data_IF_725109076764
#
_entry.id   IF_725109076764
#
_cell.length_a   1.000
_cell.length_b   1.000
_cell.length_c   1.000
_cell.angle_alpha   90.00
_cell.angle_beta   90.00
_cell.angle_gamma   90.00
#
_symmetry.space_group_name_H-M   'P 1'
#
loop_
_entity.id
_entity.type
_entity.pdbx_description
1 polymer ?
#
# COMPACT_ATOMS: atom_id res chain seq x y z
N UNK A 1 20.01 43.88 -17.72
CA UNK A 1 19.50 42.57 -16.62
C UNK A 1 20.59 42.03 -16.08
N UNK A 2 20.34 42.24 -14.60
CA UNK A 2 21.77 41.61 -13.59
C UNK A 2 22.42 40.67 -13.84
N UNK A 3 23.56 40.37 -13.70
CA UNK A 3 24.44 38.65 -13.81
C UNK A 3 23.03 37.90 -13.15
N UNK A 4 22.79 38.35 -11.77
CA UNK A 4 21.71 37.55 -11.27
C UNK A 4 20.92 37.36 -11.54
N UNK A 5 20.08 37.54 -12.45
CA UNK A 5 18.76 37.49 -13.31
C UNK A 5 18.62 36.08 -14.12
N UNK A 6 19.88 36.48 -14.54
CA UNK A 6 20.55 35.13 -15.60
C UNK A 6 20.62 34.30 -15.18
N UNK A 7 21.01 34.30 -13.78
CA UNK A 7 21.23 32.72 -13.15
C UNK A 7 20.13 32.52 -12.15
N UNK A 8 19.37 33.07 -11.97
CA UNK A 8 18.05 32.31 -11.22
C UNK A 8 17.15 32.03 -12.54
N UNK A 9 17.15 32.39 -13.23
CA UNK A 9 16.43 31.83 -14.79
C UNK A 9 16.70 30.74 -15.10
N UNK A 10 18.27 30.64 -15.40
CA UNK A 10 19.12 29.57 -15.38
C UNK A 10 18.75 28.33 -14.70
N UNK A 11 18.67 28.40 -13.46
CA UNK A 11 18.48 27.97 -11.87
C UNK A 11 16.81 27.46 -12.45
N UNK A 12 15.89 28.54 -12.15
CA UNK A 12 14.20 27.76 -12.71
C UNK A 12 14.51 26.67 -13.44
N UNK A 13 15.15 27.43 -14.71
CA UNK A 13 14.86 26.62 -16.02
C UNK A 13 15.58 24.68 -15.29
N UNK A 14 16.48 24.40 -15.10
CA UNK A 14 17.20 23.47 -14.88
C UNK A 14 16.36 23.02 -13.94
N UNK A 15 15.54 23.10 -12.91
CA UNK A 15 14.49 23.20 -11.92
C UNK A 15 13.35 22.06 -12.12
N UNK A 16 12.90 23.21 -13.09
CA UNK A 16 11.57 22.44 -13.68
C UNK A 16 11.87 21.35 -15.00
N UNK A 17 12.99 21.09 -15.34
CA UNK A 17 13.36 19.88 -16.25
C UNK A 17 13.47 18.96 -15.22
N UNK A 18 14.04 18.76 -13.92
CA UNK A 18 14.02 18.08 -12.84
C UNK A 18 12.39 17.53 -12.67
N UNK A 19 11.99 18.67 -12.16
CA UNK A 19 10.65 18.61 -11.41
C UNK A 19 9.93 17.43 -12.80
N UNK A 20 10.07 18.01 -13.95
CA UNK A 20 9.01 17.11 -15.37
C UNK A 20 9.89 16.12 -15.18
N UNK A 21 11.10 15.60 -15.08
CA UNK A 21 11.29 14.66 -15.47
C UNK A 21 11.23 13.66 -14.03
N UNK A 22 11.03 13.93 -12.87
CA UNK A 22 10.56 13.53 -11.60
C UNK A 22 9.12 12.59 -12.12
N UNK A 23 8.16 13.97 -12.47
CA UNK A 23 6.93 13.56 -12.86
C UNK A 23 6.41 12.72 -13.86
N UNK A 24 7.31 12.74 -15.05
CA UNK A 24 7.43 11.11 -15.61
C UNK A 24 7.32 9.99 -15.23
N UNK A 25 8.50 10.19 -14.15
CA UNK A 25 8.98 8.94 -13.51
C UNK A 25 7.83 8.26 -12.78
N UNK A 26 7.05 9.39 -11.93
CA UNK A 26 6.35 8.75 -11.28
C UNK A 26 5.14 8.58 -11.93
N UNK A 27 4.92 9.02 -13.23
CA UNK A 27 3.58 8.40 -13.51
C UNK A 27 3.67 7.05 -13.91
N UNK A 28 5.22 6.52 -14.80
CA UNK A 28 5.73 5.32 -15.24
C UNK A 28 5.53 4.54 -13.89
N UNK A 29 5.70 4.74 -12.70
CA UNK A 29 5.86 3.53 -11.52
C UNK A 29 4.12 3.72 -10.78
N UNK A 30 3.30 4.65 -10.84
CA UNK A 30 1.81 4.48 -10.73
C UNK A 30 1.12 3.77 -11.93
N UNK A 31 1.89 2.91 -13.13
CA UNK A 31 1.26 1.95 -13.75
C UNK A 31 2.03 0.45 -13.44
N UNK A 32 2.23 0.57 -12.21
CA UNK A 32 2.82 -0.65 -11.79
C UNK A 32 3.24 -1.18 -12.44
N UNK A 33 2.88 -2.99 -12.92
CA UNK A 33 3.53 -3.83 -13.79
C UNK A 33 3.09 -3.79 -14.88
N UNK A 34 2.53 -2.46 -15.17
CA UNK A 34 1.84 -1.85 -16.68
C UNK A 34 0.41 -1.61 -17.14
N UNK A 35 0.03 -1.38 -18.64
CA UNK A 35 -1.67 -1.57 -18.98
C UNK A 35 -1.60 -2.78 -18.94
N UNK A 36 -0.71 -3.78 -19.67
CA UNK A 36 -1.53 -4.79 -20.06
C UNK A 36 -1.90 -5.47 -18.60
N UNK A 37 -1.13 -5.31 -17.30
CA UNK A 37 -1.24 -6.49 -16.31
C UNK A 37 -2.11 -5.31 -15.45
N UNK A 38 -3.14 -4.31 -15.39
CA UNK A 38 -4.09 -3.54 -15.33
C UNK A 38 -5.33 -4.51 -15.60
N UNK A 39 -4.94 -4.04 -16.89
CA UNK A 39 -6.07 -4.93 -18.03
C UNK A 39 -6.40 -6.43 -17.11
N UNK A 40 -5.66 -6.83 -16.95
CA UNK A 40 -5.30 -8.38 -16.45
C UNK A 40 -5.88 -8.29 -15.50
N UNK A 41 -5.99 -7.39 -14.41
CA UNK A 41 -6.84 -7.52 -12.97
C UNK A 41 -8.37 -7.13 -13.18
N UNK A 42 -9.01 -6.08 -14.49
CA UNK A 42 -9.96 -6.39 -14.39
C UNK A 42 -10.97 -7.47 -15.05
N UNK A 43 -10.44 -7.66 -16.20
CA UNK A 43 -10.73 -8.85 -16.39
C UNK A 43 -10.78 -10.23 -15.94
N UNK A 44 -10.57 -10.31 -14.72
CA UNK A 44 -10.58 -11.06 -13.23
C UNK A 44 -11.75 -10.41 -12.09
N UNK A 45 -12.32 -9.22 -12.25
CA UNK A 45 -13.08 -8.57 -12.14
C UNK A 45 -12.76 -7.56 -10.79
N UNK A 46 -11.25 -7.58 -10.72
CA UNK A 46 -10.45 -6.68 -9.88
C UNK A 46 -10.27 -5.81 -10.07
N UNK A 47 -10.35 -4.35 -9.25
CA UNK A 47 -9.98 -3.06 -9.11
C UNK A 47 -8.33 -3.49 -9.11
N UNK A 48 -7.74 -2.52 -9.55
CA UNK A 48 -6.09 -2.21 -9.11
C UNK A 48 -5.87 -1.90 -7.51
N UNK A 49 -4.99 -2.04 -7.23
CA UNK A 49 -4.41 -1.27 -5.55
C UNK A 49 -4.71 0.39 -5.84
N UNK A 50 -4.59 1.02 -6.69
CA UNK A 50 -4.91 2.26 -6.59
C UNK A 50 -6.37 2.77 -6.73
N UNK A 51 -7.32 2.05 -7.30
CA UNK A 51 -8.68 2.14 -8.08
C UNK A 51 -9.44 1.70 -6.84
N UNK A 52 -8.61 0.65 -5.78
CA UNK A 52 -9.00 0.58 -4.60
C UNK A 52 -8.84 1.50 -3.66
N UNK A 53 -8.28 2.18 -3.47
CA UNK A 53 -7.30 3.10 -2.61
C UNK A 53 -8.40 4.35 -2.90
N UNK A 54 -8.42 4.90 -3.85
CA UNK A 54 -9.25 5.90 -4.65
C UNK A 54 -10.42 5.70 -4.42
N UNK A 55 -11.28 4.52 -4.69
CA UNK A 55 -12.87 4.36 -3.90
C UNK A 55 -12.82 4.37 -2.63
N UNK A 56 -11.76 3.86 -1.70
CA UNK A 56 -12.20 3.94 -0.36
C UNK A 56 -12.15 5.27 0.32
N UNK A 57 -10.83 6.05 -0.02
CA UNK A 57 -10.64 7.49 0.51
C UNK A 57 -11.89 8.63 0.45
N UNK A 58 -11.77 9.66 1.10
CA UNK A 58 -13.17 10.60 0.95
C UNK A 58 -12.92 11.34 -0.31
N UNK A 59 -13.97 11.25 -1.30
CA UNK A 59 -13.90 11.83 -2.46
C UNK A 59 -12.97 13.62 -2.46
N UNK A 60 -13.02 14.21 -1.57
CA UNK A 60 -12.21 15.54 -1.23
C UNK A 60 -10.79 15.62 -0.43
N UNK A 61 -10.62 14.52 -0.17
CA UNK A 61 -9.27 13.85 0.52
C UNK A 61 -8.14 13.66 -0.45
N UNK A 62 -6.62 14.12 -0.14
CA UNK A 62 -5.52 14.29 -0.68
C UNK A 62 -5.51 12.98 -0.25
N UNK A 63 -4.88 12.04 -0.93
CA UNK A 63 -3.49 10.69 -0.47
C UNK A 63 -2.35 10.91 -0.75
N UNK A 64 -1.83 11.01 1.02
CA UNK A 64 -0.17 11.47 0.91
C UNK A 64 -0.08 9.67 0.76
N UNK A 65 0.86 9.99 -0.51
CA UNK A 65 1.54 8.30 -0.53
C UNK A 65 3.14 8.53 -0.40
N UNK A 66 3.58 7.25 1.00
CA UNK A 66 4.49 7.08 1.12
C UNK A 66 5.24 6.44 -0.14
N UNK A 67 6.58 6.61 -0.34
CA UNK A 67 7.77 5.75 -1.00
C UNK A 67 7.24 5.21 -2.37
N UNK A 68 6.50 6.26 -3.27
CA UNK A 68 6.58 6.02 -4.36
C UNK A 68 7.40 5.55 -5.19
N UNK A 69 8.79 6.19 -5.03
CA UNK A 69 9.94 5.87 -5.85
C UNK A 69 10.69 4.37 -5.31
N UNK A 70 10.27 3.91 -4.39
CA UNK A 70 10.72 2.72 -3.63
C UNK A 70 10.78 1.43 -4.43
N UNK A 71 11.92 0.82 -4.58
CA UNK A 71 12.21 -0.16 -5.78
C UNK A 71 12.43 0.36 -7.27
N UNK A 72 12.10 1.59 -7.32
CA UNK A 72 12.89 2.34 -8.68
C UNK A 72 13.93 1.74 -8.93
N UNK A 73 14.53 1.30 -10.06
CA UNK A 73 15.93 0.52 -10.55
C UNK A 73 16.54 -0.34 -9.79
N UNK A 74 15.90 -0.87 -8.90
CA UNK A 74 16.23 -2.44 -8.18
C UNK A 74 15.74 -3.85 -8.83
N UNK A 75 16.56 -4.39 -8.57
CA UNK A 75 15.71 -5.82 -8.87
C UNK A 75 15.63 -6.18 -10.44
N UNK A 76 16.15 -5.51 -11.28
CA UNK A 76 16.18 -5.03 -12.50
C UNK A 76 16.04 -6.86 -13.15
N UNK A 77 16.92 -8.05 -12.69
CA UNK A 77 17.31 -9.27 -13.15
C UNK A 77 15.89 -9.93 -12.88
N UNK A 78 14.88 -10.01 -12.10
CA UNK A 78 14.02 -10.31 -11.63
C UNK A 78 12.78 -9.72 -12.14
N UNK A 79 13.05 -8.32 -13.07
CA UNK A 79 12.06 -7.77 -14.05
C UNK A 79 11.82 -6.70 -13.16
N UNK A 80 12.10 -5.98 -12.15
CA UNK A 80 12.00 -5.22 -11.72
C UNK A 80 10.95 -5.11 -10.42
N UNK A 81 10.83 -4.01 -9.59
CA UNK A 81 9.76 -3.96 -8.81
C UNK A 81 9.52 -2.40 -8.27
N UNK A 82 9.01 -1.99 -9.42
CA UNK A 82 8.17 -0.83 -9.71
C UNK A 82 7.08 -0.11 -7.74
N UNK A 83 7.03 1.26 -7.47
CA UNK A 83 6.63 1.18 -6.17
C UNK A 83 7.04 0.44 -4.92
N UNK A 84 7.79 -0.58 -4.73
CA UNK A 84 8.29 -2.07 -4.02
C UNK A 84 6.59 -2.48 -4.11
N UNK A 85 5.62 -2.76 -5.01
CA UNK A 85 4.94 -4.08 -4.97
C UNK A 85 3.70 -3.65 -4.59
N UNK A 86 4.00 -2.59 -3.89
CA UNK A 86 3.03 -2.16 -2.70
C UNK A 86 2.85 -0.09 -2.08
N UNK A 87 1.46 -0.55 -3.03
CA UNK A 87 0.91 1.21 -2.50
C UNK A 87 0.62 1.26 -1.20
N UNK A 88 1.59 2.42 -0.56
CA UNK A 88 1.38 2.78 1.07
C UNK A 88 0.96 4.44 1.42
N UNK A 89 0.21 4.74 1.92
CA UNK A 89 -0.17 5.86 2.07
C UNK A 89 -0.80 6.47 3.55
N UNK A 90 -1.55 8.24 3.34
CA UNK A 90 -2.36 7.93 4.20
C UNK A 90 -3.48 9.01 3.78
N UNK A 91 -4.37 8.05 4.01
CA UNK A 91 -5.89 8.85 3.59
C UNK A 91 -7.00 8.88 4.18
N UNK A 92 -7.73 10.21 4.32
CA UNK A 92 -8.63 9.82 4.79
C UNK A 92 -9.91 9.23 4.44
N UNK A 93 -10.66 8.22 5.32
CA UNK A 93 -11.98 7.38 5.58
C UNK A 93 -12.86 7.68 6.62
N UNK A 94 -14.34 8.19 5.65
CA UNK A 94 -15.49 9.14 6.84
C UNK A 94 -14.56 9.72 7.67
N UNK A 95 -14.05 10.45 6.87
CA UNK A 95 -13.57 12.10 7.64
C UNK A 95 -12.37 11.43 8.75
N UNK A 96 -11.93 10.05 9.06
CA UNK A 96 -11.00 9.81 9.76
C UNK A 96 -9.43 9.79 9.18
N UNK A 97 -8.37 9.91 9.38
CA UNK A 97 -7.02 9.83 8.99
C UNK A 97 -7.02 8.33 8.78
N UNK A 98 -6.43 7.57 7.96
CA UNK A 98 -5.84 5.77 8.21
C UNK A 98 -4.51 5.53 7.42
N UNK A 99 -4.02 5.16 7.94
CA UNK A 99 -2.65 4.09 7.28
C UNK A 99 -3.32 3.37 6.43
N UNK A 100 -3.22 3.27 4.90
CA UNK A 100 -3.74 2.10 3.90
C UNK A 100 -2.18 1.68 3.35
N UNK A 101 -2.14 0.59 3.67
CA UNK A 101 -1.28 -0.60 2.77
C UNK A 101 -1.94 -1.28 1.93
N UNK A 102 -1.71 -1.53 0.79
CA UNK A 102 -2.35 -1.89 -0.76
C UNK A 102 -1.20 -2.77 -1.75
N UNK A 103 -1.50 -4.35 -2.04
CA UNK A 103 -0.36 -5.04 -2.29
C UNK A 103 -1.04 -4.50 -4.25
N UNK A 104 0.32 -4.52 -5.04
CA UNK A 104 0.06 -3.96 -6.00
C UNK A 104 -0.05 -5.35 -6.88
N UNK A 105 -1.16 -6.16 -7.27
CA UNK A 105 -1.23 -7.23 -7.95
C UNK A 105 -0.43 -7.10 -9.18
N UNK A 106 -0.25 -5.85 -10.02
CA UNK A 106 -0.20 -5.94 -10.77
C UNK A 106 1.61 -6.19 -11.24
N UNK A 107 2.00 -6.04 -10.21
CA UNK A 107 3.99 -6.02 -9.93
C UNK A 107 4.10 -7.80 -9.08
N UNK A 108 4.46 -8.58 -10.10
CA UNK A 108 4.51 -9.56 -9.33
C UNK A 108 3.36 -10.58 -9.13
N UNK A 109 2.37 -10.47 -9.31
CA UNK A 109 0.89 -11.01 -8.36
C UNK A 109 0.96 -10.65 -6.68
N UNK A 110 1.69 -9.18 -6.85
CA UNK A 110 1.58 -9.01 -5.16
C UNK A 110 2.61 -9.38 -4.15
N UNK A 111 3.60 -10.15 -5.00
CA UNK A 111 4.89 -10.74 -4.56
C UNK A 111 6.20 -9.80 -3.43
N UNK A 112 5.91 -10.64 -2.05
CA UNK A 112 7.31 -9.52 -1.44
C UNK A 112 8.14 -9.26 -1.71
N UNK A 113 8.87 -8.43 -1.90
CA UNK A 113 10.29 -8.45 -2.31
C UNK A 113 11.26 -7.49 -1.11
N UNK A 114 11.97 -7.80 -0.51
CA UNK A 114 13.14 -7.41 0.77
C UNK A 114 12.40 -5.43 0.74
N UNK A 115 12.59 -4.50 -0.27
CA UNK A 115 12.23 -3.72 -0.53
C UNK A 115 10.21 -3.33 -0.17
N UNK A 116 9.58 -4.27 -0.25
CA UNK A 116 7.98 -4.36 -0.19
C UNK A 116 7.87 -4.19 1.57
N UNK A 117 8.73 -5.74 2.12
CA UNK A 117 8.72 -5.79 3.53
C UNK A 117 8.57 -4.35 4.46
N UNK A 118 10.25 -3.45 3.71
CA UNK A 118 10.59 -2.31 4.22
C UNK A 118 9.84 -1.02 4.30
N UNK A 119 8.99 -1.46 3.21
CA UNK A 119 7.82 -0.04 3.04
C UNK A 119 6.38 -0.43 3.96
N UNK A 120 6.12 -1.44 3.92
CA UNK A 120 5.53 -2.39 5.18
C UNK A 120 5.64 -1.51 6.32
N UNK A 121 6.96 -2.04 6.96
CA UNK A 121 7.24 -1.81 7.99
C UNK A 121 6.78 -0.12 8.46
N UNK A 122 7.37 0.87 7.19
CA UNK A 122 7.77 1.88 7.37
C UNK A 122 6.37 2.85 7.67
N UNK A 123 5.20 1.97 6.92
CA UNK A 123 3.66 2.39 7.43
C UNK A 123 2.83 1.95 8.33
N UNK A 124 3.36 0.72 9.00
CA UNK A 124 3.23 0.26 10.41
C UNK A 124 3.98 0.90 11.33
N UNK A 125 5.13 1.55 11.43
CA UNK A 125 5.55 3.27 12.14
C UNK A 125 5.13 4.10 12.40
N UNK A 126 4.75 4.18 11.30
CA UNK A 126 3.87 5.91 10.74
C UNK A 126 2.31 5.66 11.56
N UNK A 127 1.87 4.56 11.52
CA UNK A 127 0.42 4.64 11.69
C UNK A 127 0.54 4.46 13.63
N UNK A 128 1.57 3.83 14.00
CA UNK A 128 2.14 3.51 15.39
C UNK A 128 2.03 4.77 15.99
N UNK A 129 3.69 6.10 15.49
CA UNK A 129 3.59 7.22 16.12
C UNK A 129 2.55 8.23 15.55
N UNK A 130 1.41 8.02 14.93
CA UNK A 130 0.39 8.92 14.98
C UNK A 130 -0.90 8.24 15.49
N UNK A 131 -0.60 7.32 16.31
CA UNK A 131 -2.13 6.63 16.48
C UNK A 131 -3.16 6.44 14.87
N UNK A 132 -2.73 6.15 14.29
CA UNK A 132 -3.82 6.16 12.48
C UNK A 132 -4.54 4.67 12.88
N UNK A 133 -5.67 4.50 12.70
CA UNK A 133 -6.36 3.08 11.94
C UNK A 133 -5.88 2.69 10.52
N UNK A 134 -5.43 1.46 10.34
CA UNK A 134 -4.61 0.72 9.58
C UNK A 134 -5.55 -0.43 8.40
N UNK A 135 -5.63 0.14 6.96
CA UNK A 135 -6.25 -0.69 6.25
C UNK A 135 -5.16 -1.44 5.65
N UNK A 136 -5.51 -2.77 5.62
CA UNK A 136 -4.59 -3.46 4.79
C UNK A 136 -5.61 -3.94 3.67
N UNK A 137 -5.48 -3.27 1.98
CA UNK A 137 -6.11 -4.41 0.99
C UNK A 137 -5.27 -5.65 0.83
N UNK A 138 -4.94 -6.61 0.56
CA UNK A 138 -4.22 -7.79 0.67
C UNK A 138 -4.87 -8.23 -0.91
N UNK A 139 -3.49 -8.53 -1.66
CA UNK A 139 -3.64 -9.19 -2.93
C UNK A 139 -2.41 -9.39 -2.99
N UNK A 140 -1.63 -10.55 -2.63
CA UNK A 140 -0.19 -10.74 -2.93
C UNK A 140 -0.17 -12.47 -2.94
N UNK A 141 1.14 -12.66 -3.60
CA UNK A 141 1.37 -13.97 -4.14
C UNK A 141 2.11 -14.68 -2.77
N UNK A 142 2.37 -14.10 -1.53
CA UNK A 142 3.62 -13.90 -0.80
C UNK A 142 4.93 -13.61 -1.02
N UNK A 143 6.06 -14.19 -0.52
CA UNK A 143 7.33 -13.82 -0.77
C UNK A 143 7.42 -14.21 -1.98
N UNK A 144 8.37 -13.44 -2.65
CA UNK A 144 9.35 -13.55 -3.71
C UNK A 144 10.20 -14.61 -3.61
N UNK A 145 9.56 -15.79 -4.15
CA UNK A 145 10.55 -17.43 -3.92
C UNK A 145 12.37 -17.35 -4.00
N UNK A 146 12.68 -16.88 -5.13
CA UNK A 146 14.08 -15.85 -5.40
C UNK A 146 14.83 -15.42 -4.30
N UNK A 147 13.94 -14.80 -3.37
CA UNK A 147 14.72 -13.92 -2.70
C UNK A 147 14.06 -14.14 -0.98
N UNK A 148 13.62 -15.04 -1.19
CA UNK A 148 12.38 -15.61 0.38
C UNK A 148 13.87 -16.15 1.37
N UNK A 149 15.19 -15.89 1.56
CA UNK A 149 16.01 -15.83 2.58
C UNK A 149 16.30 -14.58 2.70
N UNK A 150 16.09 -13.23 2.22
CA UNK A 150 15.70 -11.99 2.67
C UNK A 150 15.11 -11.59 3.30
N UNK A 151 13.93 -12.27 2.97
CA UNK A 151 12.71 -11.81 3.68
C UNK A 151 11.97 -12.63 4.67
N UNK A 152 12.53 -13.57 4.88
CA UNK A 152 12.28 -14.80 6.10
C UNK A 152 11.87 -14.07 7.28
N UNK A 153 10.87 -14.49 7.88
CA UNK A 153 10.49 -13.58 9.38
C UNK A 153 11.52 -13.91 10.15
N UNK A 154 12.54 -13.20 10.27
CA UNK A 154 12.95 -12.95 11.15
C UNK A 154 13.19 -11.78 12.31
N UNK A 155 13.39 -11.06 13.02
CA UNK A 155 13.80 -10.45 13.63
C UNK A 155 13.12 -8.50 12.93
N UNK A 156 13.49 -8.09 11.51
CA UNK A 156 13.12 -7.93 10.67
C UNK A 156 12.01 -8.39 9.90
N UNK A 157 11.94 -7.22 8.48
CA UNK A 157 10.53 -7.89 7.62
C UNK A 157 9.43 -8.66 8.23
N UNK A 158 8.98 -9.94 8.04
CA UNK A 158 7.79 -10.54 8.83
C UNK A 158 8.43 -10.63 9.82
N UNK A 159 8.60 -10.44 10.42
CA UNK A 159 8.67 -11.19 12.47
C UNK A 159 8.96 -9.37 13.08
N UNK A 160 9.11 -8.46 12.40
CA UNK A 160 8.83 -7.44 12.54
C UNK A 160 7.20 -6.76 12.25
N UNK A 161 6.71 -7.20 11.30
CA UNK A 161 5.20 -7.03 11.04
C UNK A 161 4.66 -7.58 11.53
N UNK A 162 4.80 -9.06 12.55
CA UNK A 162 3.40 -9.30 13.35
C UNK A 162 3.75 -8.92 14.32
N UNK A 163 4.83 -8.70 14.87
CA UNK A 163 4.95 -8.08 16.08
C UNK A 163 4.60 -6.70 16.18
N UNK A 164 4.51 -6.00 15.19
CA UNK A 164 3.89 -4.64 15.13
C UNK A 164 2.63 -4.85 14.97
N UNK A 165 1.84 -5.92 14.37
CA UNK A 165 0.77 -6.20 14.17
C UNK A 165 -0.25 -6.12 15.89
N UNK A 166 0.76 -7.08 16.70
CA UNK A 166 0.61 -7.56 17.98
C UNK A 166 0.25 -5.88 18.79
N UNK A 167 1.65 -5.37 18.17
CA UNK A 167 1.69 -4.25 19.10
C UNK A 167 0.40 -3.12 18.50
N UNK A 168 0.03 -2.42 17.83
CA UNK A 168 -0.97 -2.01 17.17
C UNK A 168 -2.40 -2.28 18.30
N UNK A 169 -2.51 -3.62 17.87
CA UNK A 169 -3.68 -4.19 18.20
C UNK A 169 -3.80 -3.64 20.43
N UNK A 170 -2.72 -3.80 20.85
CA UNK A 170 -2.13 -3.67 22.45
C UNK A 170 -2.47 -2.04 22.94
N UNK A 171 -2.28 -1.42 21.47
CA UNK A 171 -2.39 0.34 21.57
C UNK A 171 -3.93 1.06 21.39
N UNK A 172 -4.47 -0.28 20.92
CA UNK A 172 -5.82 0.24 20.97
C UNK A 172 -5.67 0.65 19.53
N UNK A 173 -4.65 0.43 18.51
CA UNK A 173 -4.78 1.08 17.01
C UNK A 173 -6.03 0.27 16.10
N UNK A 174 -7.14 0.37 15.64
CA UNK A 174 -7.71 -0.55 14.60
C UNK A 174 -6.94 -1.10 13.22
N UNK A 175 -6.86 -2.35 13.08
CA UNK A 175 -6.27 -2.26 12.19
C UNK A 175 -7.44 -3.53 11.58
N UNK A 176 -7.41 -3.41 10.14
CA UNK A 176 -8.74 -3.87 9.43
C UNK A 176 -8.28 -4.48 8.10
N UNK A 177 -8.07 -5.86 7.75
CA UNK A 177 -7.77 -5.90 6.43
C UNK A 177 -8.93 -6.64 5.44
N UNK A 178 -8.75 -6.51 4.15
CA UNK A 178 -9.29 -6.83 3.00
C UNK A 178 -8.68 -7.71 2.22
N UNK A 179 -9.18 -9.21 1.86
CA UNK A 179 -8.59 -9.96 1.48
C UNK A 179 -9.26 -10.26 -0.28
N UNK A 180 -8.49 -9.40 -0.81
CA UNK A 180 -9.39 -8.90 -2.56
C UNK A 180 -8.65 -9.73 -3.70
N UNK A 181 -7.98 -10.48 -3.38
CA UNK A 181 -6.94 -11.23 -4.33
C UNK A 181 -6.45 -12.93 -3.56
N UNK A 182 -5.41 -13.27 -3.91
CA UNK A 182 -4.39 -14.37 -3.47
C UNK A 182 -4.18 -13.78 -2.60
N UNK A 183 -3.98 -14.57 -1.38
CA UNK A 183 -3.40 -14.15 0.11
C UNK A 183 -2.24 -15.63 0.67
N UNK A 184 -1.14 -15.68 0.35
CA UNK A 184 -0.55 -16.91 0.24
C UNK A 184 0.77 -17.07 1.27
N UNK A 185 1.00 -17.81 2.23
CA UNK A 185 2.09 -18.08 2.88
C UNK A 185 2.47 -16.60 3.82
N UNK A 186 3.49 -16.19 4.24
CA UNK A 186 3.71 -15.04 5.05
C UNK A 186 2.79 -13.88 5.03
N UNK A 187 2.08 -13.98 3.75
CA UNK A 187 1.24 -12.68 3.40
C UNK A 187 0.00 -13.07 4.33
N UNK A 188 -0.68 -13.84 4.36
CA UNK A 188 -1.89 -14.37 4.85
C UNK A 188 -1.50 -14.39 6.91
N UNK A 189 -0.68 -14.04 6.88
CA UNK A 189 -0.92 -13.70 8.75
C UNK A 189 -1.10 -12.26 8.37
N UNK A 190 -0.34 -11.23 7.91
CA UNK A 190 -1.10 -9.85 8.28
C UNK A 190 -2.71 -9.59 8.43
N UNK A 191 -3.65 -10.13 7.72
CA UNK A 191 -4.98 -9.94 7.04
C UNK A 191 -5.59 -11.14 8.67
N UNK A 192 -4.97 -12.27 9.18
CA UNK A 192 -5.64 -13.15 10.55
C UNK A 192 -5.23 -12.72 11.90
N UNK A 193 -3.89 -11.64 11.64
CA UNK A 193 -3.61 -10.57 12.77
C UNK A 193 -4.49 -9.27 13.03
N UNK A 194 -4.96 -9.03 11.85
CA UNK A 194 -6.08 -7.84 11.96
C UNK A 194 -6.92 -7.86 12.97
N UNK A 195 -8.02 -6.83 13.59
CA UNK A 195 -8.90 -6.78 14.11
C UNK A 195 -10.10 -7.60 13.41
N UNK A 196 -10.20 -7.12 12.22
CA UNK A 196 -11.66 -7.17 11.43
C UNK A 196 -10.70 -8.05 10.29
N UNK A 197 -11.00 -8.80 9.56
CA UNK A 197 -10.69 -9.92 8.50
C UNK A 197 -11.66 -10.15 7.36
N UNK A 198 -11.93 -9.38 6.52
CA UNK A 198 -12.85 -9.73 4.98
C UNK A 198 -12.44 -10.41 3.84
N UNK A 199 -13.00 -10.89 3.29
CA UNK A 199 -12.84 -11.51 2.03
C UNK A 199 -14.03 -11.14 1.10
N UNK A 200 -13.37 -11.48 -0.36
CA UNK A 200 -14.18 -10.79 -2.00
C UNK A 200 -14.11 -12.23 -1.97
N UNK A 201 -15.60 -12.77 -2.51
CA UNK A 201 -15.78 -14.03 -2.70
C UNK A 201 -15.50 -14.08 -4.28
N UNK A 202 -14.91 -15.56 -4.88
CA UNK A 202 -14.44 -15.76 -5.92
C UNK A 202 -12.80 -15.14 -6.02
N UNK A 203 -12.82 -13.79 -5.85
CA UNK A 203 -11.67 -12.95 -6.17
C UNK A 203 -10.12 -13.39 -5.07
N UNK A 204 -10.97 -13.07 -3.68
CA UNK A 204 -10.00 -13.58 -2.48
C UNK A 204 -10.00 -14.88 -2.27
N UNK A 205 -8.42 -15.10 -1.69
CA UNK A 205 -8.38 -16.39 -1.35
C UNK A 205 -6.71 -16.27 -0.08
N UNK A 206 -7.18 -17.32 0.95
CA UNK A 206 -6.29 -17.49 2.08
C UNK A 206 -5.74 -18.47 2.16
N UNK A 207 -4.62 -19.03 2.35
CA UNK A 207 -4.38 -20.35 2.42
C UNK A 207 -2.16 -19.76 2.66
N UNK A 208 -1.86 -21.43 3.58
CA UNK A 208 -0.51 -21.42 3.40
C UNK A 208 0.32 -21.73 2.80
N UNK A 209 -0.58 -22.91 1.80
CA UNK A 209 -0.28 -23.76 0.75
C UNK A 209 -1.37 -23.59 0.00
N UNK A 210 -1.19 -23.11 -1.44
CA UNK A 210 -2.09 -23.31 -2.15
C UNK A 210 -2.32 -24.54 -3.12
N UNK A 211 -2.99 -25.22 -3.94
CA UNK A 211 -3.59 -26.24 -4.31
C UNK A 211 -2.67 -27.08 -5.02
N UNK A 212 -1.47 -26.35 -5.71
CA UNK A 212 -0.66 -27.05 -6.54
C UNK A 212 0.58 -27.90 -5.25
N UNK A 213 0.44 -27.14 -4.46
CA UNK A 213 1.29 -27.90 -3.08
C UNK A 213 1.03 -28.58 -2.29
N UNK A 214 -0.46 -28.50 -2.24
CA UNK A 214 -1.27 -29.49 -1.70
C UNK A 214 -1.21 -30.87 -2.47
N UNK A 215 -1.54 -30.79 -3.78
CA UNK A 215 -1.02 -32.02 -4.77
C UNK A 215 0.21 -32.45 -4.47
N UNK A 216 1.00 -31.68 -4.32
CA UNK A 216 2.19 -32.24 -4.60
C UNK A 216 3.08 -32.74 -3.30
N UNK A 217 2.36 -32.16 -2.54
CA UNK A 217 2.53 -32.47 -0.74
C UNK A 217 1.80 -33.91 -0.47
N UNK A 218 0.93 -34.26 -0.21
CA UNK A 218 -0.42 -35.22 -0.22
C UNK A 218 -1.42 -36.02 -1.22
N UNK A 219 -1.28 -35.73 -2.34
CA UNK A 219 -1.95 -35.99 -3.42
C UNK A 219 -2.55 -35.83 -4.00
N UNK A 220 -3.35 -34.80 -2.61
CA UNK A 220 -4.76 -34.16 -2.68
C UNK A 220 -4.73 -33.33 -4.08
N UNK A 221 -5.98 -33.88 -4.75
CA UNK A 221 -6.58 -32.68 -5.85
C UNK A 221 -7.81 -31.88 -5.19
N UNK A 222 -7.70 -30.43 -4.93
CA UNK A 222 -8.20 -29.39 -4.58
C UNK A 222 -8.04 -28.46 -5.47
N UNK A 223 -9.84 -27.40 -5.54
CA UNK A 223 -9.34 -26.23 -6.12
C UNK A 223 -9.02 -25.21 -4.95
N UNK A 224 -8.55 -23.69 -5.21
CA UNK A 224 -8.43 -22.64 -4.42
C UNK A 224 -9.21 -22.32 -3.98
N UNK A 225 -10.90 -22.36 -4.30
CA UNK A 225 -11.98 -21.79 -3.71
C UNK A 225 -12.48 -22.73 -2.61
N UNK A 226 -12.57 -24.13 -2.93
CA UNK A 226 -12.26 -25.42 -1.84
C UNK A 226 -11.92 -25.38 -0.61
N UNK A 227 -10.34 -24.88 -1.39
CA UNK A 227 -9.20 -24.41 -0.13
C UNK A 227 -9.68 -23.55 0.70
N UNK A 228 -9.03 -22.48 0.06
CA UNK A 228 -9.15 -21.16 1.24
C UNK A 228 -9.64 -20.03 0.33
N UNK A 229 -11.24 -20.24 -0.20
CA UNK A 229 -12.00 -18.97 -0.70
C UNK A 229 -12.66 -18.83 0.54
N UNK A 230 -13.83 -17.63 0.20
CA UNK A 230 -14.82 -16.86 0.78
C UNK A 230 -15.54 -17.94 1.62
N UNK A 231 -16.16 -18.38 1.02
CA UNK A 231 -16.83 -19.32 1.90
C UNK A 231 -16.43 -20.59 2.91
N UNK A 232 -15.22 -20.79 2.36
CA UNK A 232 -14.68 -21.70 3.43
C UNK A 232 -13.76 -20.65 4.71
N UNK A 233 -13.74 -19.98 4.43
CA UNK A 233 -13.10 -19.23 5.87
C UNK A 233 -14.17 -18.32 6.23
N UNK A 234 -15.51 -18.18 5.82
CA UNK A 234 -16.34 -17.41 6.20
C UNK A 234 -17.54 -18.17 7.31
N UNK A 235 -17.24 -19.67 6.14
CA UNK A 235 -18.90 -20.26 6.72
C UNK A 235 -18.54 -21.27 7.96
N UNK A 236 -17.23 -22.26 7.62
CA UNK A 236 -16.38 -23.23 8.10
C UNK A 236 -15.41 -22.83 8.90
N UNK A 237 -14.24 -22.21 8.56
CA UNK A 237 -13.01 -22.17 9.80
C UNK A 237 -13.60 -20.73 10.44
N UNK A 238 -14.19 -20.63 10.47
CA UNK A 238 -14.42 -18.85 10.83
C UNK A 238 -12.90 -17.92 10.95
N UNK A 239 -12.45 -18.09 10.15
CA UNK A 239 -10.80 -17.47 9.62
C UNK A 239 -11.33 -16.14 9.32
N UNK A 240 -12.45 -15.90 8.65
CA UNK A 240 -12.60 -14.35 8.30
C UNK A 240 -13.98 -13.90 8.77
N UNK A 241 -14.27 -13.11 9.22
CA UNK A 241 -15.57 -12.38 9.48
C UNK A 241 -16.65 -11.75 8.92
N UNK A 242 -16.19 -11.56 7.34
CA UNK A 242 -17.08 -11.38 6.91
C UNK A 242 -16.92 -11.56 5.17
N UNK A 243 -17.76 -12.17 3.94
CA UNK A 243 -17.94 -12.03 2.75
C UNK A 243 -18.30 -10.91 1.90
N UNK A 244 -18.03 -11.01 0.68
CA UNK A 244 -18.61 -9.63 -0.05
C UNK A 244 -18.37 -9.91 -1.20
N UNK A 245 -19.51 -9.34 -2.09
CA UNK A 245 -19.59 -10.36 -3.73
C UNK A 245 -18.44 -9.32 -4.41
N UNK A 246 -17.88 -8.17 -3.82
CA UNK A 246 -16.81 -7.34 -5.00
C UNK A 246 -15.98 -6.45 -4.31
N UNK A 247 -15.32 -6.32 -4.69
CA UNK A 247 -13.93 -5.31 -4.22
C UNK A 247 -14.77 -3.82 -3.56
N UNK A 248 -15.96 -3.21 -4.18
CA UNK A 248 -16.92 -2.00 -3.98
C UNK A 248 -17.37 -2.22 -2.93
N UNK A 249 -18.47 -3.51 -2.26
CA UNK A 249 -19.12 -3.76 -1.38
C UNK A 249 -18.16 -3.66 -0.35
N UNK A 250 -17.00 -4.83 -0.06
CA UNK A 250 -15.85 -4.98 0.72
C UNK A 250 -15.50 -3.29 1.25
N UNK A 251 -15.01 -2.31 0.47
CA UNK A 251 -14.42 -0.75 0.69
C UNK A 251 -15.78 -0.64 1.24
N UNK A 252 -17.24 -0.24 0.89
CA UNK A 252 -18.12 0.43 1.75
C UNK A 252 -17.97 0.00 2.52
N UNK A 253 -18.18 -1.45 3.20
CA UNK A 253 -18.01 -1.82 4.51
C UNK A 253 -16.97 -1.12 5.50
N UNK A 254 -15.65 -1.72 4.92
CA UNK A 254 -14.42 -0.53 5.46
C UNK A 254 -15.32 1.03 5.79
N UNK A 255 -15.90 1.51 4.94
CA UNK A 255 -16.20 3.05 5.36
C UNK A 255 -17.15 2.97 6.43
N UNK A 256 -18.16 1.82 6.19
CA UNK A 256 -19.05 1.99 7.40
C UNK A 256 -18.19 1.64 8.85
N UNK A 257 -17.72 0.83 8.92
CA UNK A 257 -16.72 0.71 10.12
C UNK A 257 -16.03 1.76 10.65
N UNK A 258 -15.17 2.50 9.40
CA UNK A 258 -14.48 3.46 10.04
C UNK A 258 -14.82 5.07 10.83
N UNK A 259 -16.45 4.80 9.74
CA UNK A 259 -17.51 5.72 10.32
C UNK A 259 -17.92 5.80 11.68
N UNK A 260 -17.99 4.62 12.73
CA UNK A 260 -18.31 3.82 13.54
C UNK A 260 -17.30 4.61 14.75
N UNK A 261 -15.93 3.79 14.03
CA UNK A 261 -14.95 4.47 15.03
C UNK A 261 -15.06 5.78 15.22
N UNK A 262 -15.38 6.53 14.34
CA UNK A 262 -15.46 8.17 14.51
C UNK A 262 -14.41 8.79 14.23
N UNK A 263 -14.39 9.92 14.59
CA UNK A 263 -13.59 11.07 14.58
C UNK A 263 -12.23 11.07 15.59
N UNK A 264 -11.15 11.28 14.98
CA UNK A 264 -10.06 11.76 16.27
C UNK A 264 -10.08 12.85 16.84
N UNK A 265 -10.53 13.20 18.06
CA UNK A 265 -10.02 13.81 19.24
C UNK A 265 -9.26 15.20 18.18
N UNK A 266 -9.09 16.43 18.55
CA UNK A 266 -8.60 17.52 18.38
C UNK A 266 -7.26 17.41 19.26
N UNK A 267 -6.31 17.77 18.59
CA UNK A 267 -5.15 18.13 20.35
C UNK A 267 -5.34 19.14 20.63
N UNK A 268 -5.52 19.02 22.28
CA UNK A 268 -6.01 20.47 23.22
C UNK A 268 -5.20 21.13 23.06
N UNK A 269 -4.91 22.30 22.05
CA UNK A 269 -4.43 23.61 21.79
C UNK A 269 -5.19 24.06 20.64
N UNK A 270 -5.30 25.72 20.91
CA UNK A 270 -5.63 26.02 19.94
C UNK A 270 -4.80 25.99 19.08
N UNK A 271 -5.45 26.34 17.85
CA UNK A 271 -5.40 26.11 15.92
C UNK A 271 -5.77 28.00 15.85
N UNK A 272 -5.07 28.55 14.77
CA UNK A 272 -5.23 29.49 14.22
C UNK A 272 -5.74 29.16 12.77
N UNK A 273 -6.77 29.74 11.98
CA UNK A 273 -7.10 29.51 10.91
C UNK A 273 -5.51 29.54 9.72
N UNK A 274 -4.93 28.96 8.48
CA UNK A 274 -3.72 28.77 8.09
C UNK A 274 -4.33 30.15 6.92
N UNK A 275 -2.40 30.46 7.11
CA UNK A 275 -2.53 31.59 5.76
C UNK A 275 -1.93 31.08 4.78
N UNK A 276 -1.87 31.32 3.84
CA UNK A 276 -0.41 31.14 2.50
C UNK A 276 0.73 31.80 3.05
N UNK A 277 1.61 31.52 2.26
CA UNK A 277 2.88 32.16 2.31
C UNK A 277 3.02 33.49 1.34
N UNK A 278 3.75 34.16 2.00
CA UNK A 278 3.82 35.51 1.43
C UNK A 278 4.29 35.38 -0.35
N UNK A 279 5.01 34.47 -0.50
CA UNK A 279 5.80 34.45 -1.53
C UNK A 279 5.53 32.65 -2.29
N UNK A 280 5.47 33.05 -3.34
CA UNK A 280 5.04 31.92 -4.51
C UNK A 280 6.10 30.74 -4.59
N UNK A 281 5.65 29.06 -4.22
CA UNK A 281 6.13 28.48 -4.18
C UNK A 281 7.05 28.19 -5.52
N UNK A 282 6.64 28.93 -6.66
CA UNK A 282 7.85 28.59 -7.71
C UNK A 282 8.74 29.88 -7.56
N UNK A 283 8.93 30.49 -6.87
CA UNK A 283 10.22 31.72 -6.46
C UNK A 283 11.39 30.94 -5.74
N UNK A 284 10.90 29.97 -5.22
CA UNK A 284 11.86 28.48 -4.64
C UNK A 284 12.90 28.23 -6.01
N UNK A 285 12.29 28.13 -7.20
CA UNK A 285 12.92 27.24 -7.79
C UNK A 285 14.22 27.95 -8.31
N UNK A 286 14.23 29.35 -8.99
CA UNK A 286 15.61 29.82 -9.24
C UNK A 286 16.73 29.81 -8.22
N UNK A 287 16.43 29.38 -6.82
CA UNK A 287 17.25 29.65 -5.27
C UNK A 287 18.10 28.46 -5.68
N UNK A 288 17.89 27.08 -5.98
CA UNK A 288 18.69 26.08 -6.39
C UNK A 288 19.40 25.92 -7.42
N UNK A 289 20.63 25.44 -7.14
CA UNK A 289 21.48 26.03 -8.32
C UNK A 289 22.16 24.59 -8.75
N UNK A 290 22.21 23.59 -10.07
CA UNK A 290 22.56 22.33 -10.49
C UNK A 290 23.79 22.42 -10.20
N UNK A 291 24.64 23.33 -9.84
CA UNK A 291 26.17 23.03 -9.58
C UNK A 291 26.33 22.39 -8.60
N UNK A 292 26.90 20.81 -8.39
CA UNK A 292 27.02 20.03 -7.39
C UNK A 292 27.96 20.72 -6.66
N UNK A 293 28.88 21.44 -6.58
CA UNK A 293 30.00 21.90 -5.47
C UNK A 293 29.54 23.62 -4.86
N UNK A 294 28.20 23.67 -5.23
CA UNK A 294 27.26 25.26 -4.54
C UNK A 294 26.53 24.78 -3.65
N UNK A 295 26.63 24.75 -2.19
CA UNK A 295 25.46 24.44 -1.76
C UNK A 295 24.52 25.54 -1.19
N UNK A 296 23.34 25.61 -1.56
CA UNK A 296 22.18 27.03 -1.46
C UNK A 296 22.30 26.95 0.07
#
# INVERSE_FOLDING_TARGET
MTNMNLEFNRNEDLFKQLCFQLEAKEKKIRLGGGEKKIEEQHQKGKLTARERIAYLIDKESEFLEIGLIAGDGMYKEQGGCPGGGVVTGIGKISGRLCGIVANDATVKAGAWFPITAKKNLRAQEIAMENHLPVIYLVDSAGVFLPMQDEIFPDKEHFGRQFRNNAKMSSMGIVQIAAIMGSCVAGGAYLPIMSDEAMIVDKTGSIFLAGSYLVKAAIGEDIDNETLGGATTHCEISGVTDNKFPNDQACLDYIRRIMDKVGKKRAAGFDRKESKPPKEKPEDLYGLFTAHPSIRP
#
